data_IF_737401295125
#
_entry.id   IF_737401295125
#
_cell.length_a   1.000
_cell.length_b   1.000
_cell.length_c   1.000
_cell.angle_alpha   90.00
_cell.angle_beta   90.00
_cell.angle_gamma   90.00
#
_symmetry.space_group_name_H-M   'P 1'
#
loop_
_entity.id
_entity.type
_entity.pdbx_description
1 polymer ?
#
# COMPACT_ATOMS: atom_id res chain seq x y z
N UNK A 1 -8.89 -20.62 27.82
CA UNK A 1 -8.73 -20.68 26.91
C UNK A 1 -8.55 -19.49 25.65
N UNK A 2 -7.78 -18.49 25.35
CA UNK A 2 -8.03 -17.44 24.59
C UNK A 2 -7.12 -17.00 23.71
N UNK A 3 -5.92 -17.95 23.67
CA UNK A 3 -4.34 -17.58 22.75
C UNK A 3 -4.67 -17.82 21.55
N UNK A 4 -5.98 -18.20 21.40
CA UNK A 4 -6.31 -18.09 19.80
C UNK A 4 -6.65 -17.12 18.51
N UNK A 5 -6.66 -15.83 19.33
CA UNK A 5 -7.60 -14.92 18.81
C UNK A 5 -6.35 -13.61 18.28
N UNK A 6 -5.63 -13.41 19.13
CA UNK A 6 -4.25 -12.34 19.15
C UNK A 6 -3.43 -12.74 18.23
N UNK A 7 -3.00 -14.35 17.76
CA UNK A 7 -2.40 -14.76 16.79
C UNK A 7 -2.79 -14.61 15.36
N UNK A 8 -3.88 -14.70 15.56
CA UNK A 8 -4.43 -14.63 14.04
C UNK A 8 -4.82 -13.38 13.56
N UNK A 9 -4.75 -12.24 14.39
CA UNK A 9 -4.85 -10.30 14.42
C UNK A 9 -3.21 -10.68 14.13
N UNK A 10 -1.86 -10.73 14.41
CA UNK A 10 -1.02 -10.69 13.93
C UNK A 10 -0.17 -10.90 12.51
N UNK A 11 -0.74 -12.25 12.14
CA UNK A 11 -0.52 -12.85 10.78
C UNK A 11 -1.19 -12.03 9.35
N UNK A 12 -2.36 -11.42 10.35
CA UNK A 12 -3.37 -10.73 9.09
C UNK A 12 -2.83 -9.68 8.77
N UNK A 13 -2.60 -8.68 9.60
CA UNK A 13 -1.80 -7.75 9.72
C UNK A 13 -0.69 -7.65 9.04
N UNK A 14 0.53 -8.82 8.78
CA UNK A 14 1.69 -8.86 8.29
C UNK A 14 0.98 -9.23 6.78
N UNK A 15 0.23 -10.00 6.43
CA UNK A 15 -0.20 -10.47 5.27
C UNK A 15 -1.14 -9.08 4.52
N UNK A 16 -1.16 -8.43 5.23
CA UNK A 16 -1.84 -6.80 4.71
C UNK A 16 -0.76 -6.13 4.21
N UNK A 17 0.07 -5.69 5.03
CA UNK A 17 1.25 -5.16 4.77
C UNK A 17 1.79 -5.38 3.17
N UNK A 18 2.07 -6.93 3.13
CA UNK A 18 2.99 -7.65 2.00
C UNK A 18 1.90 -7.35 0.88
N UNK A 19 0.78 -7.17 0.90
CA UNK A 19 0.04 -7.30 -0.09
C UNK A 19 -0.03 -5.48 -0.53
N UNK A 20 -0.39 -4.65 0.18
CA UNK A 20 0.17 -3.33 0.32
C UNK A 20 1.10 -3.03 -0.48
N UNK A 21 2.17 -3.61 0.16
CA UNK A 21 3.37 -2.92 -0.55
C UNK A 21 3.72 -3.17 -1.71
N UNK A 22 3.28 -4.71 -2.00
CA UNK A 22 3.76 -5.53 -3.80
C UNK A 22 2.57 -4.60 -4.54
N UNK A 23 1.79 -3.91 -4.56
CA UNK A 23 0.68 -3.13 -4.96
C UNK A 23 1.11 -1.88 -5.56
N UNK A 24 1.70 -1.31 -4.13
CA UNK A 24 2.45 0.12 -4.69
C UNK A 24 3.66 0.07 -5.25
N UNK A 25 4.41 -0.82 -5.45
CA UNK A 25 5.82 -1.48 -5.97
C UNK A 25 5.28 -1.19 -7.61
N UNK A 26 4.19 -2.47 -7.90
CA UNK A 26 3.46 -2.56 -9.14
C UNK A 26 3.37 -1.21 -9.74
N UNK A 27 2.22 -0.26 -8.73
CA UNK A 27 2.17 0.86 -9.33
C UNK A 27 3.16 2.00 -9.83
N UNK A 28 4.25 1.86 -9.10
CA UNK A 28 5.38 2.65 -9.03
C UNK A 28 6.04 2.15 -10.31
N UNK A 29 6.13 0.77 -10.49
CA UNK A 29 6.82 0.75 -11.74
C UNK A 29 5.92 0.80 -13.07
N UNK A 30 4.77 0.44 -13.03
CA UNK A 30 3.81 1.06 -14.36
C UNK A 30 3.93 2.65 -14.68
N UNK A 31 4.25 3.61 -13.54
CA UNK A 31 4.18 4.72 -13.48
C UNK A 31 5.78 5.49 -13.92
N UNK A 32 6.59 4.72 -13.78
CA UNK A 32 7.70 4.73 -13.79
C UNK A 32 8.04 4.49 -15.32
N UNK A 33 7.19 3.40 -15.94
CA UNK A 33 7.73 3.36 -17.21
C UNK A 33 7.11 4.24 -18.13
N UNK A 34 5.91 4.54 -18.22
CA UNK A 34 4.95 6.01 -18.27
C UNK A 34 5.37 7.34 -18.59
N UNK A 35 6.88 6.93 -17.40
CA UNK A 35 7.30 8.51 -17.56
C UNK A 35 8.47 8.80 -18.29
N UNK A 36 9.30 7.59 -18.15
CA UNK A 36 9.79 7.43 -19.38
C UNK A 36 10.17 7.11 -20.74
N UNK A 37 8.91 6.63 -21.03
CA UNK A 37 8.34 6.53 -22.46
C UNK A 37 7.95 7.94 -22.98
N UNK A 38 9.03 9.01 -22.92
CA UNK A 38 8.73 10.66 -23.35
C UNK A 38 8.14 10.52 -24.43
N UNK A 39 7.70 9.62 -25.23
CA UNK A 39 6.71 10.14 -26.71
C UNK A 39 5.45 9.25 -26.51
N UNK A 40 5.20 8.62 -24.71
CA UNK A 40 3.69 8.29 -24.29
C UNK A 40 2.81 9.30 -24.81
N UNK A 41 2.02 9.76 -26.00
CA UNK A 41 0.97 10.62 -25.89
C UNK A 41 -0.18 10.00 -25.28
N UNK A 42 -0.34 9.09 -24.57
CA UNK A 42 -1.09 8.23 -23.78
C UNK A 42 -1.20 9.05 -22.37
N UNK A 43 -1.93 10.53 -22.24
CA UNK A 43 -1.78 11.19 -20.95
C UNK A 43 -2.76 10.95 -20.55
N UNK A 44 -3.96 10.52 -20.53
CA UNK A 44 -4.76 9.66 -19.98
C UNK A 44 -4.30 8.31 -19.12
N UNK A 45 -3.48 7.72 -19.25
CA UNK A 45 -3.00 6.60 -19.08
C UNK A 45 -1.88 6.90 -18.20
N UNK A 46 -0.77 7.76 -18.21
CA UNK A 46 -0.38 8.36 -17.61
C UNK A 46 -0.71 9.46 -16.32
N UNK A 47 -2.42 9.60 -16.60
CA UNK A 47 -2.64 10.50 -15.38
C UNK A 47 -3.20 9.21 -14.62
N UNK A 48 -3.56 8.06 -14.69
CA UNK A 48 -4.39 7.05 -13.86
C UNK A 48 -3.38 6.68 -13.23
N UNK A 49 -2.13 6.06 -14.31
CA UNK A 49 -0.92 5.43 -13.29
C UNK A 49 -0.16 6.33 -12.46
N UNK A 50 -0.53 7.63 -12.27
CA UNK A 50 -0.04 8.83 -11.02
C UNK A 50 -1.01 8.66 -10.06
N UNK A 51 -2.49 8.63 -10.19
CA UNK A 51 -3.35 7.94 -9.07
C UNK A 51 -3.62 7.09 -8.19
N UNK A 52 -3.11 6.09 -9.10
CA UNK A 52 -2.96 4.48 -8.97
C UNK A 52 -1.69 4.61 -7.64
N UNK A 53 -0.54 4.95 -8.06
CA UNK A 53 0.22 5.19 -7.50
C UNK A 53 0.19 5.48 -6.11
N UNK A 54 -0.50 7.21 -6.55
CA UNK A 54 -1.10 7.95 -4.91
C UNK A 54 -1.97 7.13 -4.21
N UNK A 55 -3.12 6.60 -4.89
CA UNK A 55 -3.60 5.55 -3.51
C UNK A 55 -3.45 4.48 -3.15
N UNK A 56 -1.88 3.59 -3.54
CA UNK A 56 -1.51 2.71 -3.23
C UNK A 56 -0.39 3.25 -2.48
N UNK A 57 0.11 4.07 -2.34
CA UNK A 57 0.89 5.05 -1.55
C UNK A 57 -0.32 5.62 0.18
N UNK A 58 -1.00 5.64 -0.06
CA UNK A 58 -2.08 6.23 0.87
C UNK A 58 -2.63 5.06 1.76
N UNK A 59 -2.91 4.38 0.91
CA UNK A 59 -3.26 3.00 1.68
C UNK A 59 -2.52 2.41 2.27
N UNK A 60 -1.07 2.13 1.81
CA UNK A 60 0.03 1.38 3.14
C UNK A 60 0.24 2.36 4.24
N UNK A 61 0.15 3.99 4.04
CA UNK A 61 0.78 5.08 4.90
C UNK A 61 -0.69 4.73 5.98
N UNK A 62 -1.70 4.09 5.47
CA UNK A 62 -2.66 4.33 6.41
C UNK A 62 -3.09 3.22 7.05
N UNK A 63 -2.49 1.91 6.81
CA UNK A 63 -2.48 0.99 7.25
C UNK A 63 -0.93 0.84 8.44
N UNK A 64 0.18 1.43 8.23
CA UNK A 64 1.01 1.71 8.85
C UNK A 64 0.41 2.71 10.49
N UNK A 65 0.09 3.74 9.74
CA UNK A 65 -1.08 4.40 10.93
C UNK A 65 -1.71 3.55 11.81
N UNK A 66 -2.53 2.69 11.33
CA UNK A 66 -3.58 1.69 11.84
C UNK A 66 -2.48 0.63 12.62
N UNK A 67 -1.19 0.64 12.64
CA UNK A 67 -0.53 -0.60 13.45
C UNK A 67 -0.33 0.21 14.73
N UNK A 68 0.35 1.85 14.25
CA UNK A 68 1.10 2.56 15.62
C UNK A 68 -0.01 2.52 16.75
N UNK A 69 -1.10 3.14 16.25
CA UNK A 69 -2.26 3.37 16.64
C UNK A 69 -2.60 2.67 17.75
N UNK A 70 -2.50 0.70 17.32
CA UNK A 70 -2.84 -0.21 17.96
C UNK A 70 -1.65 -0.69 19.01
N UNK A 71 -0.39 -0.10 19.37
CA UNK A 71 0.41 -0.33 19.55
C UNK A 71 0.88 0.94 21.20
N UNK A 72 -0.08 1.82 21.27
CA UNK A 72 0.13 2.93 22.07
C UNK A 72 -0.88 2.31 23.24
N UNK A 73 -0.31 1.73 24.43
CA UNK A 73 -0.94 1.35 25.51
C UNK A 73 -1.90 2.75 25.75
N UNK A 74 -2.71 2.32 26.46
CA UNK A 74 -3.40 3.25 27.01
C UNK A 74 -3.07 3.73 28.54
N UNK A 75 -2.94 5.04 28.58
CA UNK A 75 -2.16 5.30 29.96
C UNK A 75 -3.15 6.04 31.13
#
# INVERSE_FOLDING_TARGET
MNTQVEITGELKDSSIHGELCRRLVMAKTQLDQLERDGACSDLSALSMARVEFALASRALADALVAQETRDEPSH
#
